data_IF_760052343817
#
_entry.id   IF_760052343817
#
_cell.length_a   1.000
_cell.length_b   1.000
_cell.length_c   1.000
_cell.angle_alpha   90.00
_cell.angle_beta   90.00
_cell.angle_gamma   90.00
#
_symmetry.space_group_name_H-M   'P 1'
#
loop_
_entity.id
_entity.type
_entity.pdbx_description
1 polymer ?
#
# COMPACT_ATOMS: atom_id res chain seq x y z
N UNK A 1 8.62 34.51 -5.81
CA UNK A 1 8.97 32.77 -5.21
C UNK A 1 9.72 32.59 -4.42
N UNK A 2 9.96 32.11 -2.75
CA UNK A 2 10.84 31.18 -2.03
C UNK A 2 11.41 29.69 -2.75
N UNK A 3 12.01 29.82 -4.04
CA UNK A 3 11.97 28.19 -4.45
C UNK A 3 13.42 28.36 -4.99
N UNK A 4 14.03 27.39 -5.10
CA UNK A 4 15.29 27.40 -6.00
C UNK A 4 15.24 26.27 -6.67
N UNK A 5 15.50 26.55 -8.25
CA UNK A 5 15.30 25.63 -9.37
C UNK A 5 17.12 24.79 -8.93
N UNK A 6 17.06 23.54 -8.81
CA UNK A 6 18.36 23.03 -8.41
C UNK A 6 18.96 22.18 -9.85
N UNK A 7 18.26 21.49 -10.25
CA UNK A 7 18.45 20.80 -11.06
C UNK A 7 16.81 20.62 -12.29
N UNK A 8 17.01 19.99 -13.70
CA UNK A 8 15.78 19.63 -14.06
C UNK A 8 15.52 17.97 -14.02
N UNK A 9 14.72 17.23 -13.38
CA UNK A 9 14.56 15.32 -13.41
C UNK A 9 14.59 15.39 -14.59
N UNK A 10 14.97 13.61 -14.97
CA UNK A 10 14.67 13.56 -15.62
C UNK A 10 13.07 12.72 -16.59
N UNK A 11 12.81 13.10 -17.56
CA UNK A 11 11.35 12.62 -18.06
C UNK A 11 10.86 10.82 -17.64
N UNK A 12 9.93 10.94 -17.58
CA UNK A 12 9.32 9.38 -17.49
C UNK A 12 9.66 8.57 -18.51
N UNK A 13 10.02 9.11 -19.71
CA UNK A 13 10.65 8.08 -20.65
C UNK A 13 12.31 8.10 -20.78
N UNK A 14 12.86 9.33 -20.01
CA UNK A 14 14.58 8.49 -20.38
C UNK A 14 14.55 7.73 -18.59
N UNK A 15 13.87 7.96 -17.73
CA UNK A 15 13.80 6.87 -16.19
C UNK A 15 13.78 5.48 -17.06
N UNK A 16 12.63 5.34 -17.47
CA UNK A 16 12.35 4.33 -18.15
C UNK A 16 13.26 3.69 -18.84
N UNK A 17 13.76 4.02 -20.36
CA UNK A 17 14.47 3.72 -21.19
C UNK A 17 15.77 3.94 -20.21
N UNK A 18 15.99 4.10 -19.28
CA UNK A 18 17.62 4.20 -18.68
C UNK A 18 17.09 2.50 -17.25
N UNK A 19 16.53 2.04 -17.28
CA UNK A 19 16.20 1.00 -16.58
C UNK A 19 14.66 0.52 -16.73
N UNK A 20 14.89 -0.08 -17.89
CA UNK A 20 13.53 -0.73 -18.35
C UNK A 20 13.59 -2.11 -17.91
N UNK A 21 12.17 -2.60 -18.00
CA UNK A 21 11.59 -3.65 -17.72
C UNK A 21 11.96 -4.57 -19.14
N UNK A 22 12.22 -5.80 -19.17
CA UNK A 22 11.95 -6.91 -20.29
C UNK A 22 10.70 -7.51 -20.55
N UNK A 23 10.44 -8.36 -21.71
CA UNK A 23 9.23 -8.71 -21.76
C UNK A 23 8.94 -9.52 -20.79
N UNK A 24 9.52 -10.60 -20.53
CA UNK A 24 9.56 -11.58 -19.35
C UNK A 24 8.86 -10.93 -18.23
N UNK A 25 9.49 -9.47 -17.58
CA UNK A 25 9.35 -8.72 -16.01
C UNK A 25 7.98 -8.64 -16.36
N UNK A 26 7.46 -7.70 -17.79
CA UNK A 26 6.13 -7.45 -18.55
C UNK A 26 5.18 -8.02 -18.41
N UNK A 27 5.76 -9.34 -18.77
CA UNK A 27 4.53 -10.69 -18.32
C UNK A 27 4.02 -10.86 -17.27
N UNK A 28 5.40 -11.14 -16.68
CA UNK A 28 4.91 -11.58 -15.02
C UNK A 28 4.28 -11.12 -14.22
N UNK A 29 4.69 -9.45 -14.14
CA UNK A 29 3.38 -7.91 -13.72
C UNK A 29 2.15 -8.61 -14.27
N UNK A 30 2.08 -8.53 -15.71
CA UNK A 30 0.27 -8.51 -16.28
C UNK A 30 -0.31 -9.74 -15.54
N UNK A 31 0.32 -10.58 -15.17
CA UNK A 31 -0.30 -12.17 -14.99
C UNK A 31 -0.62 -11.73 -13.46
N UNK A 32 0.09 -10.84 -12.94
CA UNK A 32 -0.06 -10.61 -11.61
C UNK A 32 -1.10 -9.62 -11.04
N UNK A 33 -1.28 -8.73 -12.21
CA UNK A 33 -2.44 -7.54 -12.06
C UNK A 33 -3.95 -8.06 -12.19
N UNK A 34 -3.96 -9.35 -13.31
CA UNK A 34 -4.65 -10.13 -13.84
C UNK A 34 -5.32 -10.55 -12.26
N UNK A 35 -4.06 -11.39 -11.87
CA UNK A 35 -4.96 -12.04 -10.45
C UNK A 35 -5.24 -11.58 -9.33
N UNK A 36 -4.69 -10.17 -9.54
CA UNK A 36 -5.32 -9.44 -8.17
C UNK A 36 -6.32 -8.50 -8.50
N UNK A 37 -6.66 -8.01 -9.66
CA UNK A 37 -7.74 -7.69 -10.35
C UNK A 37 -9.39 -8.54 -10.16
N UNK A 38 -8.72 -9.63 -10.05
CA UNK A 38 -10.19 -11.02 -10.19
C UNK A 38 -10.47 -10.93 -8.87
N UNK A 39 -9.36 -11.33 -7.53
CA UNK A 39 -9.70 -11.24 -6.40
C UNK A 39 -10.58 -9.51 -6.22
N UNK A 40 -10.11 -8.23 -6.38
CA UNK A 40 -11.29 -7.76 -6.46
C UNK A 40 -12.45 -7.26 -6.90
N UNK A 41 -12.35 -8.22 -8.21
CA UNK A 41 -13.61 -8.06 -8.64
C UNK A 41 -14.51 -9.69 -8.17
N UNK A 42 -13.76 -10.21 -7.04
CA UNK A 42 -15.02 -11.50 -6.63
C UNK A 42 -15.35 -12.90 -7.59
N UNK A 43 -13.79 -12.56 -8.48
CA UNK A 43 -13.71 -14.11 -9.65
C UNK A 43 -12.60 -14.83 -9.07
N UNK A 44 -12.15 -14.35 -7.75
CA UNK A 44 -11.35 -15.47 -6.88
C UNK A 44 -11.24 -14.83 -5.55
N UNK A 45 -11.36 -16.24 -4.68
CA UNK A 45 -11.17 -16.26 -3.25
C UNK A 45 -10.41 -15.59 -1.96
N UNK A 46 -9.12 -15.90 -2.88
CA UNK A 46 -7.96 -15.62 -2.30
C UNK A 46 -7.81 -14.45 -1.74
N UNK A 47 -7.54 -14.32 0.12
CA UNK A 47 -7.46 -13.33 0.78
C UNK A 47 -5.95 -12.74 0.12
N UNK A 48 -6.15 -11.25 0.10
CA UNK A 48 -4.82 -10.11 -0.45
C UNK A 48 -4.10 -9.93 1.50
N UNK A 49 -2.82 -10.24 0.81
CA UNK A 49 -2.56 -10.00 2.23
C UNK A 49 -1.04 -9.09 1.71
N UNK A 50 -1.55 -7.70 1.79
CA UNK A 50 -0.31 -6.20 1.55
C UNK A 50 0.46 -6.23 2.50
N UNK A 51 1.74 -6.88 2.65
CA UNK A 51 2.61 -6.74 4.06
C UNK A 51 4.23 -6.65 3.33
N UNK A 52 4.66 -5.64 5.05
CA UNK A 52 5.75 -5.73 4.86
C UNK A 52 6.80 -4.27 5.67
N UNK A 53 7.76 -3.65 5.47
CA UNK A 53 7.75 -2.68 6.40
C UNK A 53 7.23 -1.44 5.94
N UNK A 54 7.50 -0.39 7.20
CA UNK A 54 6.29 0.62 7.33
C UNK A 54 6.91 1.55 6.31
N UNK A 55 8.62 1.30 6.07
CA UNK A 55 9.31 2.60 4.76
C UNK A 55 10.26 1.59 4.36
N UNK A 56 10.65 1.55 3.20
CA UNK A 56 11.39 0.56 2.62
C UNK A 56 13.08 1.59 3.10
N UNK A 57 13.92 1.70 3.63
CA UNK A 57 15.00 2.23 4.01
C UNK A 57 16.57 1.54 3.23
N UNK A 58 16.82 0.61 3.46
CA UNK A 58 17.67 -0.49 2.67
C UNK A 58 16.86 -1.40 1.47
N UNK A 59 17.70 -1.34 0.57
CA UNK A 59 17.69 -1.82 -0.73
C UNK A 59 17.94 -3.69 -0.57
N UNK A 60 19.22 -3.43 0.65
CA UNK A 60 19.31 -5.33 0.59
C UNK A 60 18.17 -6.22 2.20
N UNK A 61 18.10 -5.50 2.78
CA UNK A 61 16.95 -5.49 3.84
C UNK A 61 15.90 -5.62 3.19
N UNK A 62 15.20 -4.78 2.42
CA UNK A 62 13.69 -5.35 1.68
C UNK A 62 13.65 -6.35 1.02
N UNK A 63 14.83 -6.70 0.35
CA UNK A 63 15.36 -8.00 -0.97
C UNK A 63 15.20 -8.92 -0.39
N UNK A 64 15.85 -9.19 0.79
CA UNK A 64 15.59 -10.19 1.55
C UNK A 64 14.96 -10.64 2.26
N UNK A 65 13.99 -9.75 2.78
CA UNK A 65 12.24 -9.41 3.54
C UNK A 65 11.74 -10.14 2.24
N UNK A 66 11.59 -9.97 1.05
CA UNK A 66 10.62 -10.55 -0.31
C UNK A 66 10.87 -11.40 -0.66
N UNK A 67 12.30 -12.01 -0.46
CA UNK A 67 12.61 -12.71 -0.97
C UNK A 67 12.30 -14.37 0.16
N UNK A 68 12.09 -13.65 1.44
CA UNK A 68 11.61 -14.73 2.32
C UNK A 68 9.84 -15.08 2.30
N UNK A 69 9.22 -13.92 1.83
CA UNK A 69 8.03 -13.65 1.43
C UNK A 69 7.69 -14.59 -0.07
N UNK A 70 8.43 -14.77 -0.54
CA UNK A 70 8.28 -15.74 -1.81
C UNK A 70 8.24 -17.11 -1.34
N UNK A 71 9.14 -17.74 -0.54
CA UNK A 71 8.90 -19.07 0.14
C UNK A 71 8.04 -19.42 0.91
N UNK A 72 7.02 -18.24 1.74
CA UNK A 72 6.32 -18.48 2.23
C UNK A 72 4.69 -18.55 1.27
N UNK A 73 4.72 -17.80 0.40
CA UNK A 73 3.45 -17.42 -0.91
C UNK A 73 3.17 -18.96 -1.84
N UNK A 74 4.59 -19.27 -1.96
CA UNK A 74 4.42 -20.91 -2.60
C UNK A 74 3.08 -22.18 -1.15
N UNK A 75 3.72 -21.85 -0.12
CA UNK A 75 3.08 -22.50 0.71
C UNK A 75 1.78 -22.02 0.58
N UNK A 76 1.10 -21.29 0.46
CA UNK A 76 0.05 -20.56 0.86
C UNK A 76 -1.07 -19.96 -0.68
N UNK A 77 -0.05 -20.41 -1.73
CA UNK A 77 -0.69 -19.48 -3.02
C UNK A 77 -1.89 -19.81 -3.63
N UNK A 78 -2.55 -21.16 -3.07
CA UNK A 78 -3.99 -21.27 -3.24
C UNK A 78 -5.01 -20.41 -1.95
N UNK A 79 -4.72 -20.32 -1.54
CA UNK A 79 -5.63 -19.07 -0.12
C UNK A 79 -5.02 -17.88 -0.11
N UNK A 80 -3.98 -17.24 -0.24
CA UNK A 80 -3.43 -16.37 -0.10
C UNK A 80 -2.73 -15.55 -0.87
N UNK A 81 -3.22 -14.22 -1.83
CA UNK A 81 -2.15 -13.72 -2.58
C UNK A 81 -1.77 -12.45 -1.84
N UNK A 82 0.08 -12.49 -1.91
CA UNK A 82 0.63 -11.98 -1.00
C UNK A 82 1.12 -10.19 -1.86
N UNK A 83 1.34 -9.41 -1.75
CA UNK A 83 1.93 -8.36 -2.54
C UNK A 83 2.53 -7.25 -1.42
N UNK A 84 3.60 -7.79 -1.45
CA UNK A 84 4.84 -6.89 -0.57
C UNK A 84 4.54 -5.11 -0.76
N UNK A 85 4.55 -5.11 0.52
CA UNK A 85 4.82 -3.48 0.74
C UNK A 85 6.35 -3.39 0.29
N UNK A 86 6.59 -2.06 -0.10
CA UNK A 86 7.93 -1.19 -0.51
C UNK A 86 6.89 -0.23 -0.48
N UNK A 87 7.19 0.79 0.81
CA UNK A 87 6.43 2.23 0.73
C UNK A 87 8.08 2.85 0.83
N UNK A 88 8.38 3.65 -0.61
CA UNK A 88 9.17 4.45 -1.08
C UNK A 88 9.26 5.65 -0.40
N UNK A 89 7.78 6.36 0.12
CA UNK A 89 7.87 7.28 0.49
C UNK A 89 7.33 7.30 1.91
N UNK A 90 7.65 8.58 3.41
CA UNK A 90 6.93 8.27 4.45
C UNK A 90 6.32 10.21 4.43
N UNK A 91 5.34 10.57 4.58
CA UNK A 91 4.40 11.42 4.65
C UNK A 91 4.95 12.02 6.26
N UNK A 92 5.42 13.33 6.43
CA UNK A 92 5.75 13.91 7.65
C UNK A 92 4.86 15.19 7.65
N UNK A 93 3.99 14.65 8.90
CA UNK A 93 3.22 16.45 9.62
C UNK A 93 4.15 17.58 9.50
N UNK A 94 5.23 17.57 10.46
CA UNK A 94 6.25 18.19 10.61
C UNK A 94 7.10 18.70 9.54
N UNK A 95 7.52 17.77 8.89
CA UNK A 95 8.97 17.57 7.79
C UNK A 95 9.67 17.27 8.18
N UNK A 96 9.79 16.63 9.67
CA UNK A 96 11.16 16.14 10.59
C UNK A 96 10.82 14.96 9.93
N UNK A 97 12.38 13.97 9.91
CA UNK A 97 12.34 12.64 10.34
C UNK A 97 13.05 12.11 8.96
N UNK A 98 12.94 10.62 8.63
CA UNK A 98 13.49 10.19 7.46
C UNK A 98 11.63 10.27 6.68
N UNK A 99 12.19 10.83 5.29
CA UNK A 99 11.27 10.90 4.57
C UNK A 99 10.52 9.95 3.10
N UNK A 100 11.68 8.79 3.24
CA UNK A 100 11.49 7.80 2.77
C UNK A 100 12.74 7.76 1.40
N UNK A 101 12.69 6.68 0.61
CA UNK A 101 14.04 6.22 -0.12
C UNK A 101 13.84 7.41 -0.94
N UNK A 102 12.87 7.62 -1.84
CA UNK A 102 12.57 8.74 -2.56
C UNK A 102 13.28 9.87 -2.37
N UNK A 103 13.39 10.50 -1.22
CA UNK A 103 13.72 11.57 -0.67
C UNK A 103 15.22 11.16 -0.37
N UNK A 104 15.75 10.57 0.03
CA UNK A 104 16.68 10.21 1.16
C UNK A 104 16.98 8.54 0.98
N UNK A 105 17.77 7.87 -0.40
CA UNK A 105 17.99 6.69 -0.61
C UNK A 105 18.52 5.99 0.09
N UNK A 106 20.03 7.11 0.91
CA UNK A 106 20.57 6.81 2.15
C UNK A 106 19.63 7.78 3.53
N UNK A 107 19.53 6.55 4.46
CA UNK A 107 18.92 7.71 5.10
C UNK A 107 19.91 8.76 5.82
N UNK A 108 21.19 8.57 6.43
CA UNK A 108 22.43 9.32 6.88
C UNK A 108 22.33 10.52 6.01
N UNK A 109 21.88 10.67 4.84
CA UNK A 109 22.65 11.39 3.54
C UNK A 109 21.48 12.61 3.44
N UNK A 110 21.71 13.72 3.14
CA UNK A 110 21.35 15.11 2.47
C UNK A 110 20.34 14.34 1.30
N UNK A 111 18.70 15.12 1.30
CA UNK A 111 18.44 14.50 0.23
C UNK A 111 18.36 14.74 -1.34
N UNK A 112 18.14 13.68 -1.55
CA UNK A 112 18.61 13.25 -3.54
C UNK A 112 17.43 13.25 -4.58
N UNK A 113 16.62 13.96 -4.81
CA UNK A 113 14.96 13.14 -5.43
C UNK A 113 15.75 12.34 -6.32
N UNK A 114 16.44 13.09 -7.18
CA UNK A 114 16.91 12.21 -8.64
C UNK A 114 17.40 11.11 -8.05
N UNK A 115 18.77 10.65 -7.09
CA UNK A 115 19.18 9.54 -6.45
C UNK A 115 17.98 8.28 -5.72
N UNK A 116 16.87 9.38 -5.80
CA UNK A 116 15.48 8.59 -4.91
C UNK A 116 14.56 7.94 -5.95
N UNK A 117 14.79 8.94 -7.32
CA UNK A 117 13.63 8.37 -7.99
C UNK A 117 14.66 6.59 -8.67
N UNK A 118 15.79 7.07 -9.03
CA UNK A 118 16.81 6.21 -9.83
C UNK A 118 16.74 4.70 -8.60
N UNK A 119 16.92 5.01 -7.24
CA UNK A 119 17.05 3.93 -5.96
C UNK A 119 15.52 3.25 -6.08
N UNK A 120 14.27 3.99 -5.92
CA UNK A 120 13.01 3.55 -5.45
C UNK A 120 12.58 2.51 -7.09
N UNK A 121 13.03 3.05 -8.34
CA UNK A 121 12.53 2.52 -9.90
C UNK A 121 13.49 1.01 -9.92
N UNK A 122 15.13 1.03 -9.62
CA UNK A 122 15.86 0.16 -9.40
C UNK A 122 15.12 -1.34 -8.44
N UNK A 123 15.05 -0.63 -7.05
CA UNK A 123 13.88 -1.55 -5.91
C UNK A 123 13.07 -2.60 -6.56
N UNK A 124 11.82 -2.23 -7.26
CA UNK A 124 10.82 -2.13 -7.70
C UNK A 124 11.41 -3.22 -8.77
N UNK A 125 12.18 -3.19 -9.51
CA UNK A 125 12.70 -4.08 -10.79
C UNK A 125 13.35 -4.86 -10.26
N UNK A 126 14.07 -4.82 -9.22
CA UNK A 126 15.04 -6.40 -8.53
C UNK A 126 13.68 -6.73 -7.84
N UNK A 127 12.81 -6.51 -6.92
CA UNK A 127 12.25 -7.08 -6.56
C UNK A 127 10.80 -7.90 -7.25
N UNK A 128 10.74 -7.63 -8.35
CA UNK A 128 10.19 -8.33 -9.94
C UNK A 128 10.68 -9.38 -10.37
N UNK A 129 11.92 -8.84 -10.72
CA UNK A 129 13.02 -10.05 -10.92
C UNK A 129 13.62 -11.00 -10.19
N UNK A 130 13.90 -10.34 -9.18
CA UNK A 130 14.39 -11.78 -8.32
C UNK A 130 13.47 -12.83 -7.63
N UNK A 131 12.29 -12.27 -7.45
CA UNK A 131 11.17 -12.87 -6.37
C UNK A 131 9.83 -13.18 -7.73
N UNK A 132 9.75 -12.75 -8.57
CA UNK A 132 8.42 -12.70 -8.95
C UNK A 132 6.94 -11.81 -8.59
N UNK A 133 7.62 -10.41 -7.32
CA UNK A 133 6.46 -10.15 -7.07
C UNK A 133 6.61 -8.72 -7.75
N UNK A 134 5.41 -8.30 -8.21
CA UNK A 134 5.16 -7.00 -8.59
C UNK A 134 5.08 -6.29 -6.94
N UNK A 135 4.75 -4.96 -6.78
CA UNK A 135 4.49 -5.13 -5.02
C UNK A 135 3.60 -3.58 -4.72
N UNK A 136 3.08 -3.18 -3.46
CA UNK A 136 2.73 -1.86 -3.68
C UNK A 136 3.63 -0.46 -3.15
N UNK A 137 3.38 0.50 -3.42
CA UNK A 137 3.77 1.52 -3.28
C UNK A 137 2.69 2.35 -2.71
N UNK A 138 2.99 3.80 -2.02
CA UNK A 138 2.05 4.97 -1.14
C UNK A 138 2.23 5.75 -2.30
N UNK A 139 1.29 6.21 -3.17
CA UNK A 139 1.61 7.52 -3.71
C UNK A 139 1.22 8.89 -3.13
N UNK A 140 2.80 9.07 -2.21
CA UNK A 140 2.51 10.53 -2.14
C UNK A 140 2.43 11.51 -3.14
N UNK A 141 3.55 11.22 -3.82
CA UNK A 141 3.18 12.46 -4.91
C UNK A 141 2.82 11.73 -6.19
N UNK A 142 1.89 12.41 -6.70
CA UNK A 142 0.85 11.97 -8.00
C UNK A 142 1.74 11.60 -9.15
N UNK A 143 2.45 12.79 -9.20
CA UNK A 143 3.56 12.85 -10.64
C UNK A 143 4.60 11.94 -10.46
N UNK A 144 5.11 11.54 -9.16
CA UNK A 144 6.13 10.46 -9.40
C UNK A 144 5.59 8.94 -9.23
N UNK A 145 4.14 8.82 -9.15
CA UNK A 145 3.32 7.52 -9.40
C UNK A 145 4.23 7.03 -10.88
N UNK A 146 3.72 7.75 -11.94
CA UNK A 146 4.71 7.19 -13.38
C UNK A 146 5.59 6.54 -13.50
N UNK A 147 6.78 7.17 -12.56
CA UNK A 147 8.02 6.58 -13.00
C UNK A 147 8.27 5.17 -12.34
N UNK A 148 6.92 4.35 -11.45
CA UNK A 148 6.41 2.96 -10.94
C UNK A 148 5.43 2.51 -11.72
N UNK A 149 4.75 2.94 -12.33
CA UNK A 149 3.47 2.82 -13.05
C UNK A 149 3.66 1.18 -14.27
N UNK A 150 4.98 1.07 -14.55
CA UNK A 150 4.85 -0.25 -14.99
C UNK A 150 5.56 -1.50 -13.99
N UNK A 151 5.78 -1.18 -12.83
CA UNK A 151 6.38 -2.24 -12.02
C UNK A 151 5.15 -2.47 -10.48
N UNK A 152 4.47 -1.34 -10.17
CA UNK A 152 3.86 -1.86 -9.27
C UNK A 152 2.25 -2.27 -9.94
N UNK A 153 1.42 -3.16 -8.57
CA UNK A 153 0.67 -4.11 -8.90
C UNK A 153 -0.47 -3.52 -7.97
N UNK A 154 -0.52 -2.22 -6.76
CA UNK A 154 -0.99 -1.84 -6.31
C UNK A 154 -0.63 -0.31 -5.48
N UNK A 155 -1.22 0.48 -5.10
CA UNK A 155 -1.25 1.70 -5.00
C UNK A 155 -2.20 2.56 -3.54
N UNK A 156 -1.64 2.52 -2.40
CA UNK A 156 -2.29 3.11 -1.53
C UNK A 156 -2.15 4.65 -1.87
N UNK A 157 -3.54 5.62 -1.22
CA UNK A 157 -3.29 6.92 -0.96
C UNK A 157 -3.77 6.69 0.66
N UNK A 158 -2.37 8.00 1.22
CA UNK A 158 -2.86 8.02 2.35
C UNK A 158 -3.26 8.81 3.12
N UNK A 159 -3.69 8.88 4.01
CA UNK A 159 -5.24 9.25 5.43
C UNK A 159 -5.19 11.03 4.95
N UNK A 160 -3.62 11.50 5.06
CA UNK A 160 -3.73 13.23 4.64
C UNK A 160 -4.08 13.69 3.29
N UNK A 161 -3.76 12.86 2.99
CA UNK A 161 -3.80 12.68 1.03
C UNK A 161 -5.07 12.51 0.66
N UNK A 162 -6.15 11.71 1.00
CA UNK A 162 -7.23 11.24 0.44
C UNK A 162 -8.07 12.33 0.45
N UNK A 163 -8.03 13.00 0.78
CA UNK A 163 -9.41 14.54 0.76
C UNK A 163 -8.52 15.47 -0.76
N UNK A 164 -7.37 15.29 -1.00
CA UNK A 164 -6.54 16.14 -1.90
C UNK A 164 -6.84 15.57 -3.51
N UNK A 165 -7.49 16.64 -4.34
CA UNK A 165 -8.22 16.59 -5.17
C UNK A 165 -7.86 15.80 -6.56
N UNK A 166 -6.10 16.39 -6.50
CA UNK A 166 -5.21 15.36 -7.46
C UNK A 166 -5.02 14.07 -7.28
N UNK A 167 -4.73 13.58 -5.76
CA UNK A 167 -4.48 12.41 -5.65
C UNK A 167 -5.82 11.36 -6.81
N UNK A 168 -7.04 12.18 -5.79
CA UNK A 168 -8.48 11.44 -6.33
C UNK A 168 -8.41 11.06 -7.66
N UNK A 169 -7.67 12.44 -8.62
CA UNK A 169 -7.79 12.21 -10.23
C UNK A 169 -6.89 11.29 -10.71
N UNK A 170 -6.00 11.21 -10.38
CA UNK A 170 -4.78 10.27 -10.59
C UNK A 170 -5.00 9.15 -9.99
N UNK A 171 -5.56 9.14 -9.03
CA UNK A 171 -6.15 7.05 -8.88
C UNK A 171 -7.04 6.97 -9.46
N UNK A 172 -8.09 7.65 -10.45
CA UNK A 172 -9.35 7.76 -11.45
C UNK A 172 -8.06 6.92 -13.01
N UNK A 173 -7.21 7.63 -13.14
CA UNK A 173 -6.51 6.96 -14.08
C UNK A 173 -5.55 5.97 -14.07
N UNK A 174 -5.21 5.13 -12.92
CA UNK A 174 -4.74 3.95 -12.59
C UNK A 174 -5.55 2.58 -13.28
N UNK A 175 -4.93 1.47 -13.64
CA UNK A 175 -6.06 0.27 -14.30
C UNK A 175 -5.43 -0.75 -13.11
N UNK A 176 -4.42 -0.59 -12.11
CA UNK A 176 -4.53 -1.39 -10.85
C UNK A 176 -5.24 -0.66 -9.71
N UNK A 177 -5.66 -2.22 -8.37
CA UNK A 177 -6.02 -1.76 -7.40
C UNK A 177 -5.33 -0.50 -6.50
N UNK A 178 -6.49 0.62 -6.43
CA UNK A 178 -6.05 2.09 -5.58
C UNK A 178 -6.82 1.98 -3.89
N UNK A 179 -5.84 1.40 -3.10
CA UNK A 179 -6.94 1.71 -1.69
C UNK A 179 -6.80 2.99 -1.51
N UNK A 180 -8.14 3.62 -0.96
CA UNK A 180 -8.06 5.27 -0.38
C UNK A 180 -8.61 4.97 1.42
N UNK A 181 -7.18 5.18 1.62
CA UNK A 181 -7.21 4.84 3.22
C UNK A 181 -8.26 6.24 3.52
N UNK A 182 -9.34 5.85 4.42
CA UNK A 182 -9.88 6.94 5.29
C UNK A 182 -9.07 7.23 6.01
N UNK A 183 -9.59 8.85 6.27
CA UNK A 183 -8.61 10.37 6.81
C UNK A 183 -8.60 9.49 8.19
N UNK A 184 -7.84 10.60 8.70
CA UNK A 184 -7.24 10.93 10.28
C UNK A 184 -8.00 10.64 11.11
N UNK A 185 -9.62 11.95 10.54
CA UNK A 185 -10.62 12.05 11.74
C UNK A 185 -11.54 10.96 11.43
N UNK A 186 -11.88 9.67 10.72
CA UNK A 186 -12.56 8.67 10.30
C UNK A 186 -13.70 9.38 9.77
N UNK A 187 -13.74 10.11 9.17
CA UNK A 187 -15.40 10.61 8.47
C UNK A 187 -14.95 10.02 7.22
N UNK A 188 -16.40 8.77 7.23
CA UNK A 188 -17.00 8.20 6.37
C UNK A 188 -17.02 8.45 5.24
N UNK A 189 -17.76 9.76 5.00
CA UNK A 189 -18.11 10.85 4.25
C UNK A 189 -17.15 10.96 3.24
N UNK A 190 -16.11 11.58 3.39
CA UNK A 190 -14.75 11.95 3.11
C UNK A 190 -14.47 10.29 2.40
N UNK A 191 -14.44 9.70 3.17
CA UNK A 191 -13.67 8.68 2.66
C UNK A 191 -14.58 7.84 1.21
N UNK A 192 -16.18 7.95 1.42
CA UNK A 192 -16.52 7.30 0.44
C UNK A 192 -16.65 8.27 -1.22
N UNK A 193 -16.96 9.14 -0.58
CA UNK A 193 -16.19 10.41 -1.65
C UNK A 193 -15.34 10.13 -2.45
N UNK A 194 -14.13 9.83 -1.67
CA UNK A 194 -12.37 9.80 -2.63
C UNK A 194 -12.67 8.50 -3.25
N UNK A 195 -13.46 7.41 -3.16
CA UNK A 195 -13.22 6.26 -3.60
C UNK A 195 -14.57 6.80 -4.88
N UNK A 196 -15.22 7.01 -4.48
CA UNK A 196 -16.32 7.83 -5.82
C UNK A 196 -16.27 8.76 -6.95
N UNK A 197 -14.92 9.62 -6.18
CA UNK A 197 -14.00 10.31 -7.22
C UNK A 197 -12.94 9.72 -8.03
N UNK A 198 -12.44 8.48 -7.47
CA UNK A 198 -11.31 7.69 -8.18
C UNK A 198 -12.17 6.95 -9.13
N UNK A 199 -14.11 6.62 -8.91
CA UNK A 199 -14.07 5.34 -9.81
C UNK A 199 -14.83 6.14 -10.53
N UNK A 200 -14.69 7.50 -10.55
CA UNK A 200 -15.38 8.64 -12.19
C UNK A 200 -14.33 8.50 -12.94
N UNK A 201 -14.49 9.22 -14.05
CA UNK A 201 -13.95 9.53 -15.08
C UNK A 201 -13.98 11.20 -15.57
N UNK A 202 -12.59 11.81 -14.88
CA UNK A 202 -12.10 13.00 -15.02
C UNK A 202 -10.63 13.63 -16.36
N UNK A 203 -10.87 14.93 -16.62
CA UNK A 203 -10.50 15.47 -17.47
C UNK A 203 -9.61 16.63 -16.24
N UNK A 204 -8.44 16.64 -16.26
CA UNK A 204 -7.34 17.42 -15.56
C UNK A 204 -6.03 17.70 -16.10
N UNK A 205 -5.15 18.58 -15.41
CA UNK A 205 -3.39 18.59 -16.19
C UNK A 205 -2.62 17.74 -15.27
N UNK A 206 -1.86 16.45 -15.79
CA UNK A 206 -1.11 15.72 -15.30
C UNK A 206 0.36 15.95 -16.09
N UNK A 207 1.24 16.05 -15.44
CA UNK A 207 2.85 16.58 -15.95
C UNK A 207 3.02 17.17 -17.11
N UNK A 208 2.11 17.98 -17.03
CA UNK A 208 1.77 19.03 -18.64
C UNK A 208 0.87 18.94 -19.60
N UNK A 209 0.34 17.44 -19.53
CA UNK A 209 -0.60 17.11 -20.19
C UNK A 209 -2.03 17.15 -19.88
N UNK A 210 -2.70 17.84 -21.00
CA UNK A 210 -4.19 17.84 -20.68
C UNK A 210 -4.65 16.14 -21.08
N UNK A 211 -5.26 15.84 -19.62
CA UNK A 211 -5.82 13.93 -19.80
C UNK A 211 -7.02 13.53 -19.36
N UNK A 212 -7.63 12.63 -19.71
CA UNK A 212 -8.98 12.17 -19.42
C UNK A 212 -8.48 10.97 -18.86
N UNK A 213 -8.88 10.39 -17.70
CA UNK A 213 -9.28 9.43 -17.16
C UNK A 213 -10.46 8.70 -17.40
N UNK A 214 -10.54 7.14 -17.45
CA UNK A 214 -11.05 6.52 -17.71
C UNK A 214 -12.65 6.20 -16.35
N UNK A 215 -11.87 6.64 -15.33
CA UNK A 215 -11.97 5.77 -13.90
C UNK A 215 -11.68 4.55 -13.39
N UNK A 216 -11.93 4.47 -11.92
CA UNK A 216 -10.80 3.14 -11.53
C UNK A 216 -12.13 2.31 -11.00
N UNK A 217 -12.68 1.23 -11.71
CA UNK A 217 -13.14 0.58 -10.67
C UNK A 217 -12.78 -0.29 -9.42
N UNK A 218 -11.50 -0.41 -9.81
CA UNK A 218 -10.66 -1.43 -8.31
C UNK A 218 -10.44 -0.20 -6.96
N UNK A 219 -10.76 1.36 -7.18
CA UNK A 219 -10.56 2.04 -6.14
C UNK A 219 -11.37 1.41 -4.92
N UNK A 220 -10.73 0.87 -3.98
CA UNK A 220 -11.68 0.64 -2.88
C UNK A 220 -11.06 1.40 -1.18
N UNK A 221 -11.60 1.24 -0.40
CA UNK A 221 -10.96 1.13 1.10
C UNK A 221 -9.76 0.21 1.59
N UNK A 222 -9.37 1.49 2.73
CA UNK A 222 -8.25 1.34 3.42
C UNK A 222 -8.25 1.46 4.76
N UNK A 223 -9.04 0.50 5.60
CA UNK A 223 -9.40 0.66 6.90
C UNK A 223 -8.30 0.90 7.84
N UNK A 224 -8.08 1.50 8.36
CA UNK A 224 -6.96 2.18 9.35
C UNK A 224 -7.09 1.84 10.91
N UNK A 225 -8.70 2.48 11.26
CA UNK A 225 -8.93 3.29 12.18
C UNK A 225 -8.89 4.77 12.14
N UNK A 226 -8.94 5.48 12.92
CA UNK A 226 -9.15 6.73 13.08
C UNK A 226 -8.42 7.29 14.61
N UNK A 227 -8.31 8.82 14.91
CA UNK A 227 -8.10 9.28 15.77
C UNK A 227 -9.18 10.58 16.15
N UNK A 228 -9.76 10.36 17.72
CA UNK A 228 -10.32 11.58 17.77
C UNK A 228 -10.10 12.55 17.48
N UNK A 229 -10.85 14.58 18.24
CA UNK A 229 -10.73 15.38 18.34
C UNK A 229 -9.72 15.27 20.01
N UNK A 230 -9.44 14.24 20.86
CA UNK A 230 -8.51 14.47 22.33
C UNK A 230 -7.07 13.74 21.65
N UNK A 231 -7.30 13.13 20.58
CA UNK A 231 -5.75 12.45 19.92
C UNK A 231 -5.98 11.05 20.29
N UNK A 232 -7.34 10.36 20.86
CA UNK A 232 -7.37 9.00 21.25
C UNK A 232 -7.87 8.06 19.58
N UNK A 233 -6.79 7.01 19.91
CA UNK A 233 -6.79 5.86 18.70
C UNK A 233 -8.18 5.42 19.19
N UNK A 234 -9.34 5.34 17.66
CA UNK A 234 -10.11 4.56 17.83
C UNK A 234 -10.43 3.25 16.28
N UNK A 235 -10.22 2.12 16.85
CA UNK A 235 -10.40 0.97 16.45
C UNK A 235 -11.19 1.35 15.07
N UNK A 236 -11.26 0.13 14.14
CA UNK A 236 -12.58 0.16 12.89
C UNK A 236 -12.87 -1.31 11.99
N UNK A 237 -12.16 -1.82 13.03
CA UNK A 237 -12.15 -3.48 12.48
C UNK A 237 -12.63 -4.60 13.40
N UNK A 238 -13.29 -4.28 14.24
CA UNK A 238 -14.61 -5.25 14.63
C UNK A 238 -15.61 -4.99 14.02
N UNK A 239 -16.57 -6.20 14.69
CA UNK A 239 -17.56 -6.96 14.04
C UNK A 239 -18.56 -5.67 13.07
N UNK A 240 -18.83 -5.18 14.05
CA UNK A 240 -19.80 -4.01 14.30
C UNK A 240 -19.79 -2.85 13.24
N UNK A 241 -17.92 -2.53 13.12
CA UNK A 241 -17.55 -1.41 11.53
C UNK A 241 -17.54 -2.59 10.50
N UNK A 242 -17.28 -3.29 10.51
CA UNK A 242 -17.11 -4.20 9.17
C UNK A 242 -18.66 -4.38 8.77
N UNK A 243 -19.61 -4.71 9.52
CA UNK A 243 -21.19 -4.50 9.13
C UNK A 243 -21.71 -2.97 8.59
N UNK A 244 -21.28 -2.06 9.68
CA UNK A 244 -21.16 -0.24 9.13
C UNK A 244 -21.40 -0.20 7.75
N UNK A 245 -19.87 -0.88 7.50
CA UNK A 245 -18.87 -0.34 5.64
C UNK A 245 -19.53 -1.30 4.99
N UNK A 246 -20.31 -2.20 5.27
CA UNK A 246 -20.85 -3.03 3.86
C UNK A 246 -22.37 -2.34 3.62
N UNK A 247 -22.58 -1.74 5.00
CA UNK A 247 -24.18 -1.63 4.40
C UNK A 247 -23.72 -0.05 3.63
N UNK A 248 -22.89 0.78 4.29
CA UNK A 248 -22.53 1.93 3.54
C UNK A 248 -22.22 1.46 2.02
N UNK A 249 -21.47 0.41 1.50
CA UNK A 249 -20.76 -0.04 0.49
C UNK A 249 -22.45 -0.31 -0.75
N UNK A 250 -23.28 -1.32 0.23
CA UNK A 250 -24.38 -1.57 -0.16
C UNK A 250 -25.12 -0.37 -0.94
N UNK A 251 -25.42 0.31 0.18
CA UNK A 251 -26.00 2.12 -0.28
C UNK A 251 -25.66 3.32 -1.32
N UNK A 252 -23.89 2.74 -1.40
CA UNK A 252 -23.05 3.67 -2.59
C UNK A 252 -23.20 3.48 -3.93
N UNK A 253 -23.67 2.60 -4.73
CA UNK A 253 -23.62 1.88 -6.13
C UNK A 253 -22.05 2.07 -6.81
N UNK A 254 -21.21 2.33 -5.57
CA UNK A 254 -19.53 2.09 -6.00
C UNK A 254 -19.38 0.28 -7.04
N UNK A 255 -18.44 0.32 -7.33
CA UNK A 255 -18.78 -0.55 -8.00
C UNK A 255 -17.22 -1.47 -7.46
N UNK A 256 -17.73 -2.39 -7.62
CA UNK A 256 -16.35 -3.64 -6.82
C UNK A 256 -16.16 -3.38 -5.13
N UNK A 257 -17.06 -3.36 -4.30
CA UNK A 257 -17.08 -3.21 -2.89
C UNK A 257 -16.23 -3.81 -2.39
N UNK A 258 -14.85 -3.47 -1.87
CA UNK A 258 -14.16 -3.64 -1.22
C UNK A 258 -13.56 -2.98 0.05
N UNK A 259 -12.93 -4.10 1.02
CA UNK A 259 -11.93 -3.01 1.98
C UNK A 259 -10.44 -3.95 2.28
N UNK A 260 -9.16 -3.22 2.34
CA UNK A 260 -8.29 -3.80 2.92
C UNK A 260 -8.28 -3.31 3.89
N UNK A 261 -8.32 -4.25 5.30
CA UNK A 261 -8.76 -4.22 6.76
C UNK A 261 -6.76 -3.61 6.77
N UNK A 262 -6.18 -2.89 7.97
CA UNK A 262 -4.95 -1.93 8.06
C UNK A 262 -4.61 -2.59 9.74
N UNK A 263 -4.03 -3.62 10.25
CA UNK A 263 -4.37 -4.31 11.05
C UNK A 263 -3.24 -3.42 12.21
N UNK A 264 -2.17 -2.64 11.99
CA UNK A 264 -1.33 -1.85 12.30
C UNK A 264 -2.21 -0.10 13.04
N UNK A 265 -1.51 0.83 12.51
CA UNK A 265 -1.91 2.33 12.60
C UNK A 265 -3.02 2.58 14.20
N UNK A 266 -3.96 3.30 13.62
CA UNK A 266 -5.13 3.44 15.02
C UNK A 266 -5.60 1.94 15.31
N UNK A 267 -5.71 0.92 14.47
CA UNK A 267 -6.66 -0.48 14.72
C UNK A 267 -5.60 -0.82 16.02
N UNK A 268 -4.25 -0.76 15.93
CA UNK A 268 -3.68 -1.36 16.90
C UNK A 268 -2.76 -0.04 18.04
N UNK A 269 -2.88 0.94 17.60
CA UNK A 269 -2.61 1.90 18.01
C UNK A 269 -1.09 1.75 18.31
N UNK A 270 -0.30 1.67 16.89
CA UNK A 270 0.83 1.22 16.61
C UNK A 270 1.27 0.17 17.87
N UNK A 271 0.75 -0.11 18.33
CA UNK A 271 1.42 -1.54 19.21
C UNK A 271 1.11 -2.92 18.16
N UNK A 272 2.48 -3.01 17.24
CA UNK A 272 3.02 -3.83 16.25
C UNK A 272 2.44 -5.69 16.52
N UNK A 273 3.03 -5.47 17.63
CA UNK A 273 2.40 -7.63 18.51
C UNK A 273 1.04 -7.50 18.51
N UNK A 274 0.02 -6.70 18.58
CA UNK A 274 -1.84 -6.83 18.05
C UNK A 274 -1.81 -7.65 16.98
N UNK A 275 -1.16 -6.67 15.98
CA UNK A 275 -1.78 -7.34 14.54
C UNK A 275 -1.86 -8.75 14.31
N UNK A 276 -1.56 -9.46 15.14
CA UNK A 276 -1.67 -11.28 14.52
C UNK A 276 -3.19 -11.30 15.42
N UNK A 277 -3.72 -10.55 16.28
CA UNK A 277 -5.01 -10.71 16.55
C UNK A 277 -5.98 -9.99 16.11
N UNK A 278 -5.74 -8.97 15.79
CA UNK A 278 -6.62 -8.11 14.65
C UNK A 278 -7.09 -9.11 13.72
N UNK A 279 -5.00 -9.16 12.95
CA UNK A 279 -5.98 -10.10 11.87
C UNK A 279 -6.96 -11.12 11.75
N UNK A 280 -6.72 -11.72 12.66
CA UNK A 280 -7.66 -13.06 12.93
C UNK A 280 -8.43 -13.04 13.08
N UNK A 281 -9.36 -11.86 14.19
CA UNK A 281 -10.23 -11.01 14.41
C UNK A 281 -11.20 -10.93 13.40
N UNK A 282 -10.04 -10.20 12.56
CA UNK A 282 -11.22 -9.86 10.96
C UNK A 282 -11.72 -10.86 10.46
N UNK A 283 -10.70 -11.96 10.40
CA UNK A 283 -11.21 -13.29 9.23
C UNK A 283 -12.20 -13.98 10.11
N UNK A 284 -12.49 -13.80 11.83
CA UNK A 284 -13.40 -14.41 12.68
C UNK A 284 -14.84 -13.47 11.94
N UNK A 285 -14.69 -12.44 11.76
CA UNK A 285 -15.97 -11.82 11.40
C UNK A 285 -16.28 -12.15 9.61
N UNK A 286 -15.50 -12.52 9.04
CA UNK A 286 -15.83 -12.54 7.67
C UNK A 286 -16.37 -14.03 7.77
N UNK A 287 -16.35 -15.09 8.48
CA UNK A 287 -16.72 -16.14 8.79
C UNK A 287 -18.20 -16.10 9.39
N UNK A 288 -18.20 -15.23 10.17
CA UNK A 288 -20.22 -14.60 10.87
C UNK A 288 -20.94 -14.45 9.98
N UNK A 289 -20.53 -13.55 8.81
CA UNK A 289 -21.15 -12.59 7.83
C UNK A 289 -20.65 -12.67 6.52
N UNK A 290 -21.56 -12.99 5.66
CA UNK A 290 -21.21 -13.05 4.13
C UNK A 290 -21.18 -11.85 3.48
N UNK A 291 -21.86 -10.22 4.03
CA UNK A 291 -21.99 -9.20 3.35
C UNK A 291 -20.50 -8.82 4.16
N UNK A 292 -19.70 -8.74 4.97
CA UNK A 292 -18.40 -9.05 5.08
C UNK A 292 -17.16 -9.22 4.68
N UNK A 293 -17.53 -11.10 4.73
CA UNK A 293 -16.90 -11.44 3.38
C UNK A 293 -16.97 -10.90 2.09
N UNK A 294 -17.95 -10.98 1.83
CA UNK A 294 -18.01 -10.25 0.27
C UNK A 294 -17.31 -9.17 0.08
N UNK A 295 -17.35 -7.94 1.19
CA UNK A 295 -16.31 -6.82 0.65
C UNK A 295 -14.62 -6.89 1.60
N UNK A 296 -14.56 -7.78 2.12
CA UNK A 296 -13.09 -7.46 2.75
C UNK A 296 -12.19 -8.49 1.99
N UNK A 297 -11.80 -7.89 1.05
CA UNK A 297 -11.01 -8.41 0.05
C UNK A 297 -9.59 -8.68 0.68
N UNK A 298 -9.13 -8.46 1.86
CA UNK A 298 -7.58 -8.47 2.31
C UNK A 298 -7.22 -7.76 3.58
N UNK A 299 -6.10 -8.20 4.20
CA UNK A 299 -5.40 -7.42 5.14
C UNK A 299 -4.26 -6.27 4.40
N UNK A 300 -3.64 -5.45 5.19
CA UNK A 300 -2.53 -5.17 5.84
C UNK A 300 -1.78 -4.98 7.20
N UNK A 301 -0.10 -5.40 6.89
CA UNK A 301 0.45 -5.93 7.64
C UNK A 301 1.64 -4.96 7.88
N UNK A 302 1.99 -4.27 8.87
CA UNK A 302 3.72 -3.75 9.15
C UNK A 302 4.32 -4.65 9.19
N UNK A 303 5.78 -5.35 8.85
CA UNK A 303 6.74 -6.45 8.80
C UNK A 303 7.67 -5.90 8.47
N UNK A 304 8.51 -6.74 9.20
CA UNK A 304 9.81 -6.37 8.66
C UNK A 304 10.54 -7.85 9.08
N UNK A 305 11.90 -7.75 9.03
CA UNK A 305 12.58 -8.96 9.36
C UNK A 305 13.23 -9.15 10.95
N UNK A 306 13.31 -7.86 12.11
CA UNK A 306 13.63 -7.92 13.12
C UNK A 306 12.11 -6.83 13.82
N UNK A 307 12.04 -7.30 14.54
CA UNK A 307 10.80 -6.73 15.62
C UNK A 307 10.93 -5.18 15.57
N UNK A 308 9.70 -4.74 15.93
CA UNK A 308 10.01 -3.41 16.47
C UNK A 308 10.56 -2.44 15.44
N UNK A 309 11.00 -1.15 16.13
CA UNK A 309 11.66 -0.08 15.96
C UNK A 309 12.86 0.26 16.29
N UNK A 310 13.93 1.21 15.49
CA UNK A 310 14.99 1.77 15.92
C UNK A 310 14.77 3.46 15.39
N UNK A 311 16.05 3.96 16.08
CA UNK A 311 16.03 5.24 15.25
C UNK A 311 17.41 4.84 14.06
N UNK A 312 17.48 6.13 12.95
CA UNK A 312 18.11 6.04 11.51
C UNK A 312 19.45 5.76 12.26
N UNK A 313 19.90 5.56 13.34
CA UNK A 313 21.45 5.16 13.17
C UNK A 313 21.46 4.12 14.29
N UNK A 314 20.35 3.35 14.72
CA UNK A 314 19.99 2.41 15.29
C UNK A 314 21.38 0.97 14.71
N UNK A 315 21.55 0.83 13.41
CA UNK A 315 22.07 -0.03 12.84
C UNK A 315 21.95 -1.36 12.76
N UNK A 316 20.77 -2.21 13.54
CA UNK A 316 20.11 -3.56 13.21
C UNK A 316 19.49 -3.59 11.52
N UNK A 317 20.45 -4.58 11.06
CA UNK A 317 19.67 -4.82 9.85
C UNK A 317 18.19 -5.59 9.82
N UNK A 318 17.00 -4.76 9.16
CA UNK A 318 16.29 -5.50 8.84
C UNK A 318 15.30 -5.08 9.81
N UNK A 319 15.67 -4.26 10.72
CA UNK A 319 14.87 -3.47 11.97
C UNK A 319 14.16 -1.72 11.42
N UNK A 320 12.88 -1.72 11.11
CA UNK A 320 12.27 -0.43 10.68
C UNK A 320 12.98 0.78 11.26
N UNK A 321 13.40 2.14 10.55
CA UNK A 321 13.79 3.51 11.30
C UNK A 321 12.43 3.87 11.58
N UNK A 322 11.30 3.65 11.31
CA UNK A 322 9.58 4.42 10.99
C UNK A 322 8.99 3.77 12.32
N UNK A 323 7.78 3.62 11.91
CA UNK A 323 6.47 2.86 12.48
C UNK A 323 7.06 1.23 12.63
N UNK A 324 6.83 1.09 14.18
CA UNK A 324 7.54 -0.23 14.51
C UNK A 324 6.42 -1.43 13.79
N UNK A 325 7.51 -2.54 13.37
CA UNK A 325 7.22 -3.68 12.42
C UNK A 325 6.90 -5.40 13.22
N UNK A 326 6.25 -6.14 13.29
CA UNK A 326 6.15 -7.14 13.37
C UNK A 326 7.55 -8.18 12.82
N UNK A 327 8.47 -8.64 13.29
CA UNK A 327 10.08 -9.44 13.14
C UNK A 327 8.94 -10.76 12.53
N UNK A 328 9.96 -11.12 11.34
CA UNK A 328 9.78 -12.91 10.49
C UNK A 328 9.35 -13.45 11.10
N UNK A 329 9.52 -14.16 12.23
CA UNK A 329 9.14 -14.89 13.13
C UNK A 329 7.84 -15.30 13.08
N UNK A 330 7.15 -14.47 13.81
CA UNK A 330 5.60 -13.74 13.87
C UNK A 330 5.15 -14.01 12.54
N UNK A 331 5.28 -13.33 11.92
CA UNK A 331 5.00 -13.24 10.58
C UNK A 331 4.72 -14.43 9.78
N UNK A 332 5.86 -15.45 9.50
CA UNK A 332 5.41 -16.49 8.58
C UNK A 332 4.61 -17.04 9.68
N UNK A 333 4.82 -17.54 10.84
CA UNK A 333 4.05 -18.29 11.33
C UNK A 333 2.66 -17.81 11.61
N UNK A 334 1.95 -16.15 11.07
CA UNK A 334 0.73 -15.67 11.01
C UNK A 334 0.47 -15.88 9.76
N UNK A 335 1.03 -15.74 8.33
CA UNK A 335 0.64 -16.01 7.28
C UNK A 335 -0.04 -17.71 6.98
N UNK A 336 0.82 -18.55 7.94
CA UNK A 336 0.58 -19.92 7.67
C UNK A 336 -0.82 -20.27 8.54
N UNK A 337 -1.09 -19.72 10.12
CA UNK A 337 -2.01 -19.69 10.43
C UNK A 337 -3.10 -19.17 9.59
N UNK A 338 -3.08 -17.96 9.12
CA UNK A 338 -4.57 -17.70 8.57
C UNK A 338 -4.67 -18.28 7.09
N UNK A 339 -3.87 -18.63 6.45
CA UNK A 339 -4.13 -19.29 5.30
C UNK A 339 -4.85 -20.75 6.12
N UNK A 340 -5.17 -21.32 7.24
CA UNK A 340 -5.49 -22.62 7.47
C UNK A 340 -7.21 -21.62 7.94
N UNK A 341 -7.20 -20.63 7.89
CA UNK A 341 -8.18 -20.08 8.45
C UNK A 341 -9.54 -19.26 6.99
N UNK A 342 -9.09 -19.57 6.06
CA UNK A 342 -9.40 -19.23 4.42
C UNK A 342 -10.07 -20.20 3.73
#
# INVERSE_FOLDING_TARGET
MNLEFKRKLPTLQEIKAMYPIDEQLASQKKARDVALKDIFEGKDDRLVLVIGPCSADREDAVLDYISRLRDVQEKVKDKIFIVPRIYTNKPRTTGDGYKGMLHQPDPHASENMLKGLIAIRKLHIKALRETGFSCADEMLYPENHLYLSDVLCYVAVGARSVENQFHRLTASGLDIPVGMKNPTSGDLSVMMNSIRAAQHPHTFVYSGWEVNSKGNPLAHEKWRGSVDKNGQTIPNYHYEDLRKLADLYAQSGLENPAVIVDTNHSNSAKRFFEQPRIAKEVLHSMRQSQDINAIVKGLMIESYIEEGAQSPDGGVYGKSITDPCLGWQDTERLILELAEQV
#
